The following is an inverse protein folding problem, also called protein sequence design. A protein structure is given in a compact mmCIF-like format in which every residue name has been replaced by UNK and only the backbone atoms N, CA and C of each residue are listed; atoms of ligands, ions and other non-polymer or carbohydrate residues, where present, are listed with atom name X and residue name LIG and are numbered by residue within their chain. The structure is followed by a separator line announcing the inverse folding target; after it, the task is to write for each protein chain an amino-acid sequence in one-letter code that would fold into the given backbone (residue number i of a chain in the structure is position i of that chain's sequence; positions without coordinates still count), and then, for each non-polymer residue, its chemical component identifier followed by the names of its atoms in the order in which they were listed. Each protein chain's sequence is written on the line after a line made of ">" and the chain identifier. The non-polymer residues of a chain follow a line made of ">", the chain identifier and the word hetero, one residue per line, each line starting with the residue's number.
data_IF_428954548912
#
_entry.id   IF_428954548912
#
_cell.length_a   1.000
_cell.length_b   1.000
_cell.length_c   1.000
_cell.angle_alpha   90.00
_cell.angle_beta   90.00
_cell.angle_gamma   90.00
#
_symmetry.space_group_name_H-M   'P 1'
#
loop_
_entity.id
_entity.type
_entity.pdbx_description
1 polymer ?
#
# COMPACT_ATOMS: atom_id res chain seq x y z
N UNK A 1 -50.78 -2.81 -1.36
CA UNK A 1 -49.63 -2.68 -0.55
C UNK A 1 -48.41 -2.92 -1.89
N UNK A 2 -47.53 -1.63 -1.85
CA UNK A 2 -47.24 -1.95 -2.85
C UNK A 2 -45.87 -2.51 -2.37
N UNK A 3 -44.83 -3.01 -3.47
CA UNK A 3 -43.71 -4.45 -2.15
C UNK A 3 -42.81 -3.20 -2.07
N UNK A 4 -42.23 -3.77 -0.96
CA UNK A 4 -40.93 -2.89 -0.07
C UNK A 4 -39.91 -3.27 -1.00
N UNK A 5 -39.19 -2.61 -1.80
CA UNK A 5 -38.25 -2.70 -2.25
C UNK A 5 -37.06 -2.83 -1.05
N UNK A 6 -36.78 -3.93 -1.51
CA UNK A 6 -35.49 -4.24 -0.83
C UNK A 6 -34.63 -2.89 -0.88
N UNK A 7 -33.42 -2.51 0.33
CA UNK A 7 -33.01 -1.08 -0.20
C UNK A 7 -31.54 -1.81 -1.33
N UNK A 8 -31.49 -0.85 -2.14
CA UNK A 8 -30.06 -1.41 -3.04
C UNK A 8 -28.61 -1.82 -2.41
N UNK A 9 -28.59 -2.73 -2.27
CA UNK A 9 -27.22 -3.45 -1.90
C UNK A 9 -25.90 -2.31 -2.09
N UNK A 10 -25.35 -2.33 -1.09
CA UNK A 10 -24.51 -1.28 -1.12
C UNK A 10 -22.83 -1.54 -2.04
N UNK A 11 -23.37 -3.07 -2.23
CA UNK A 11 -21.99 -3.79 -3.03
C UNK A 11 -23.45 -4.32 -4.10
N UNK A 12 -22.72 -4.67 -5.50
CA UNK A 12 -23.26 -5.35 -6.50
C UNK A 12 -22.13 -5.76 -7.56
N UNK A 13 -21.82 -7.22 -6.89
CA UNK A 13 -20.61 -7.94 -6.89
C UNK A 13 -20.42 -7.83 -8.45
N UNK A 14 -21.35 -7.81 -9.81
CA UNK A 14 -21.25 -8.49 -11.11
C UNK A 14 -20.62 -6.85 -11.29
N UNK A 15 -21.40 -5.90 -11.13
CA UNK A 15 -20.51 -4.48 -11.56
C UNK A 15 -19.27 -4.03 -11.20
N UNK A 16 -18.82 -4.46 -9.62
CA UNK A 16 -17.85 -4.68 -9.55
C UNK A 16 -16.44 -5.59 -9.77
N UNK A 17 -16.82 -6.76 -10.61
CA UNK A 17 -16.12 -7.73 -11.33
C UNK A 17 -16.13 -7.49 -12.80
N UNK A 18 -16.53 -6.86 -13.29
CA UNK A 18 -16.67 -6.71 -14.38
C UNK A 18 -16.29 -5.29 -14.91
N UNK A 19 -15.87 -4.08 -14.22
CA UNK A 19 -15.42 -2.80 -13.64
C UNK A 19 -13.90 -3.10 -14.46
N UNK A 20 -13.83 -2.42 -15.48
CA UNK A 20 -12.40 -1.97 -16.32
C UNK A 20 -12.07 -0.80 -15.92
N UNK A 21 -10.71 -1.02 -15.21
CA UNK A 21 -9.86 0.59 -14.80
C UNK A 21 -9.11 0.85 -15.90
N UNK A 22 -8.93 2.47 -16.17
CA UNK A 22 -8.25 2.77 -17.08
C UNK A 22 -6.54 2.38 -16.68
N UNK A 23 -6.05 2.57 -17.47
CA UNK A 23 -4.45 2.35 -17.29
C UNK A 23 -4.13 3.77 -16.75
N UNK A 24 -3.06 3.65 -15.38
CA UNK A 24 -2.61 4.83 -14.92
C UNK A 24 -0.95 5.19 -14.69
N UNK A 25 -0.86 6.09 -16.19
CA UNK A 25 0.69 6.39 -15.89
C UNK A 25 1.66 7.58 -14.84
N UNK A 26 2.55 7.15 -14.49
CA UNK A 26 3.62 7.95 -13.92
C UNK A 26 4.87 8.21 -14.09
N UNK A 27 5.61 8.91 -13.76
CA UNK A 27 7.06 9.32 -13.42
C UNK A 27 7.52 9.13 -11.84
N UNK A 28 8.56 8.77 -11.97
CA UNK A 28 9.78 9.74 -10.97
C UNK A 28 10.80 9.52 -10.90
N UNK A 29 12.05 10.32 -10.35
CA UNK A 29 13.18 10.30 -10.38
C UNK A 29 14.07 10.03 -9.17
N UNK A 30 15.25 10.31 -9.31
CA UNK A 30 15.97 10.28 -8.00
C UNK A 30 15.61 10.89 -6.76
N UNK A 31 15.35 12.51 -7.19
CA UNK A 31 14.69 12.87 -5.98
C UNK A 31 13.55 12.40 -5.28
N UNK A 32 12.66 11.69 -5.87
CA UNK A 32 11.29 10.86 -5.64
C UNK A 32 11.86 9.65 -4.95
N UNK A 33 12.93 9.38 -5.14
CA UNK A 33 13.66 7.63 -4.71
C UNK A 33 14.69 8.23 -3.61
N UNK A 34 15.01 9.41 -3.17
CA UNK A 34 15.87 9.99 -1.88
C UNK A 34 15.00 10.53 -1.16
N UNK A 35 13.87 11.28 -1.59
CA UNK A 35 13.04 11.78 -0.31
C UNK A 35 12.50 10.41 0.03
N UNK A 36 11.66 9.32 -0.73
CA UNK A 36 11.23 8.63 -0.26
C UNK A 36 12.34 7.60 0.90
N UNK A 37 13.65 6.90 0.59
CA UNK A 37 14.23 6.64 1.73
C UNK A 37 14.33 7.83 3.05
N UNK A 38 14.68 8.74 2.63
CA UNK A 38 14.80 9.68 4.23
C UNK A 38 13.35 9.40 5.19
N UNK A 39 12.02 9.89 4.01
CA UNK A 39 10.57 9.34 4.70
C UNK A 39 10.43 8.30 5.63
N UNK A 40 11.91 7.23 5.02
CA UNK A 40 11.42 5.68 5.96
C UNK A 40 12.13 5.84 7.14
N UNK A 41 13.33 6.88 7.36
CA UNK A 41 14.22 6.49 8.03
C UNK A 41 15.69 5.90 7.74
N UNK A 42 16.22 6.26 6.02
CA UNK A 42 17.58 6.44 5.81
C UNK A 42 18.39 7.04 6.43
N UNK A 43 19.91 7.07 6.66
CA UNK A 43 20.06 7.92 7.36
C UNK A 43 19.82 8.75 8.72
N UNK A 44 18.69 8.23 9.03
CA UNK A 44 17.75 8.56 9.78
C UNK A 44 18.91 8.77 11.43
N UNK A 45 19.43 7.69 12.00
CA UNK A 45 20.25 7.59 13.18
C UNK A 45 21.66 8.36 13.33
N UNK A 46 22.69 7.97 11.92
CA UNK A 46 23.58 8.65 11.02
C UNK A 46 23.32 9.05 10.14
N UNK A 47 23.71 10.63 9.68
CA UNK A 47 23.33 11.18 8.08
C UNK A 47 25.11 10.92 7.84
N UNK A 48 25.68 10.34 8.00
CA UNK A 48 26.73 10.15 7.12
C UNK A 48 27.23 8.35 7.07
N UNK A 49 26.35 7.80 7.39
CA UNK A 49 25.99 6.35 7.61
C UNK A 49 26.57 5.74 5.96
N UNK A 50 27.96 5.30 6.16
CA UNK A 50 28.53 4.70 4.76
C UNK A 50 27.27 3.73 3.95
N UNK A 51 26.76 3.07 4.74
CA UNK A 51 25.63 2.13 4.24
C UNK A 51 24.32 2.12 4.15
N UNK A 52 24.33 3.18 4.24
CA UNK A 52 22.95 4.28 4.22
C UNK A 52 23.17 5.06 3.09
N UNK A 53 24.16 6.15 2.77
CA UNK A 53 24.50 7.05 2.08
C UNK A 53 24.15 6.60 0.59
N UNK A 54 24.16 5.38 -0.18
CA UNK A 54 23.86 5.39 -1.41
C UNK A 54 22.22 5.24 -2.12
N UNK A 55 21.43 5.32 -0.73
CA UNK A 55 20.07 5.62 -0.68
C UNK A 55 19.57 7.02 -1.42
N UNK A 56 20.50 8.16 -1.34
CA UNK A 56 20.79 9.20 -1.13
C UNK A 56 21.70 10.18 -1.85
N UNK A 57 22.66 9.67 -2.46
CA UNK A 57 23.75 10.01 -2.72
C UNK A 57 24.48 9.07 -3.42
N UNK A 58 25.06 9.75 -4.99
CA UNK A 58 25.92 8.79 -5.62
C UNK A 58 27.66 8.71 -5.20
N UNK A 59 27.36 7.55 -3.83
CA UNK A 59 28.96 7.04 -3.49
C UNK A 59 29.58 6.23 -4.65
N UNK A 60 30.77 6.23 -4.34
CA UNK A 60 31.84 5.77 -5.36
C UNK A 60 31.38 5.46 -7.33
N UNK A 61 31.10 6.66 -6.82
CA UNK A 61 31.10 7.30 -8.28
C UNK A 61 29.79 6.08 -9.35
N UNK A 62 28.48 6.06 -8.32
CA UNK A 62 27.77 5.38 -8.68
C UNK A 62 26.87 5.98 -9.60
N UNK A 63 26.87 5.79 -10.96
CA UNK A 63 25.85 6.74 -11.79
C UNK A 63 24.64 6.78 -11.57
N UNK A 64 24.47 6.06 -10.23
CA UNK A 64 22.41 6.41 -9.35
C UNK A 64 22.33 6.15 -8.24
N UNK A 65 21.65 6.82 -7.80
CA UNK A 65 21.21 6.27 -6.15
C UNK A 65 20.40 4.67 -6.12
N UNK A 66 20.26 4.38 -5.08
CA UNK A 66 19.71 2.74 -5.24
C UNK A 66 18.19 3.20 -4.55
N UNK A 67 17.15 2.83 -5.07
CA UNK A 67 15.75 2.58 -4.76
C UNK A 67 15.62 1.86 -3.09
N UNK A 68 14.85 2.10 -2.28
CA UNK A 68 14.71 0.65 -1.71
C UNK A 68 13.45 0.16 -2.17
N UNK A 69 13.57 -1.00 -1.93
CA UNK A 69 12.40 -2.24 -2.68
C UNK A 69 11.10 -1.76 -2.33
N UNK A 70 10.97 -1.36 -1.08
CA UNK A 70 9.25 -0.88 -0.50
C UNK A 70 8.95 0.15 -0.95
N UNK A 71 9.78 1.18 -1.91
CA UNK A 71 9.39 2.00 -2.78
C UNK A 71 8.09 1.63 -4.16
N UNK A 72 7.99 0.86 -4.05
CA UNK A 72 7.38 0.17 -4.62
C UNK A 72 5.77 0.11 -4.35
N UNK A 73 5.52 0.17 -2.97
CA UNK A 73 4.34 0.18 -2.15
C UNK A 73 3.77 1.86 -2.41
N UNK A 74 4.35 2.66 -2.80
CA UNK A 74 3.89 3.99 -3.66
C UNK A 74 2.66 3.90 -4.87
N UNK A 75 3.77 3.27 -5.68
CA UNK A 75 2.68 2.93 -6.82
C UNK A 75 1.44 2.82 -7.16
N UNK A 76 1.01 2.09 -6.58
CA UNK A 76 -0.45 2.23 -6.89
C UNK A 76 -0.59 3.47 -6.23
N UNK A 77 -0.87 4.28 -5.76
CA UNK A 77 -1.30 5.82 -5.52
C UNK A 77 -0.87 6.67 -5.62
N UNK A 78 0.12 6.44 -6.49
CA UNK A 78 1.18 7.75 -7.02
C UNK A 78 0.47 8.82 -7.32
N UNK A 79 -0.57 8.37 -8.20
CA UNK A 79 -1.19 9.70 -9.33
C UNK A 79 -2.71 10.12 -8.12
N UNK A 80 -2.78 9.14 -6.95
CA UNK A 80 -4.14 9.58 -6.31
C UNK A 80 -4.46 9.94 -5.19
N UNK A 81 -3.57 10.89 -4.72
CA UNK A 81 -3.35 11.86 -3.11
C UNK A 81 -3.52 10.98 -2.26
N UNK A 82 -3.09 9.58 -2.28
CA UNK A 82 -3.43 8.89 -1.31
C UNK A 82 -4.63 8.03 -0.89
N UNK A 83 -5.52 8.42 -1.90
CA UNK A 83 -7.22 8.37 -1.62
C UNK A 83 -7.04 6.45 -2.11
N UNK A 84 -5.67 6.09 -3.27
CA UNK A 84 -5.64 4.85 -3.75
C UNK A 84 -6.99 4.52 -4.45
N UNK A 85 -8.67 4.99 -4.59
CA UNK A 85 -9.49 4.58 -4.78
C UNK A 85 -10.33 5.02 -5.86
N UNK A 86 -10.20 4.61 -6.96
CA UNK A 86 -10.88 4.60 -8.21
C UNK A 86 -11.94 4.64 -7.87
N UNK A 87 -13.03 5.27 -8.29
CA UNK A 87 -14.58 5.02 -8.15
C UNK A 87 -15.08 3.87 -9.31
N UNK A 88 -15.62 3.09 -8.10
CA UNK A 88 -16.02 1.42 -8.67
C UNK A 88 -17.25 1.29 -8.36
N UNK A 89 -17.82 0.89 -10.08
CA UNK A 89 -19.19 0.69 -10.51
C UNK A 89 -19.64 -0.31 -9.18
N UNK A 90 -20.78 -0.14 -8.69
CA UNK A 90 -21.68 -1.38 -7.85
C UNK A 90 -20.79 -1.10 -6.56
N UNK A 91 -20.43 -0.25 -6.55
CA UNK A 91 -19.68 -0.04 -4.74
C UNK A 91 -19.59 1.40 -3.94
N UNK A 92 -21.12 1.10 -2.99
CA UNK A 92 -20.93 2.51 -2.63
C UNK A 92 -21.01 2.55 -0.71
N UNK A 93 -19.55 3.11 -0.33
CA UNK A 93 -19.12 3.17 0.98
C UNK A 93 -19.14 4.19 1.57
N UNK A 94 -18.61 4.73 3.06
CA UNK A 94 -18.03 5.50 3.31
C UNK A 94 -16.77 6.10 3.15
N UNK A 95 -16.03 6.47 2.57
CA UNK A 95 -14.63 6.64 2.63
C UNK A 95 -13.92 7.11 4.10
N UNK A 96 -14.80 7.98 4.94
CA UNK A 96 -13.83 7.59 6.53
C UNK A 96 -14.12 6.38 6.78
N UNK A 97 -14.95 5.53 6.65
CA UNK A 97 -14.49 4.21 7.29
C UNK A 97 -13.97 3.46 6.57
N UNK A 98 -13.22 3.80 5.74
CA UNK A 98 -12.36 3.26 5.31
C UNK A 98 -10.95 2.81 5.36
N UNK A 99 -10.53 1.62 5.81
CA UNK A 99 -9.17 0.91 6.14
C UNK A 99 -8.59 0.09 5.01
N UNK A 100 -6.78 0.74 5.15
CA UNK A 100 -6.32 -0.08 4.54
C UNK A 100 -5.76 -1.23 5.39
N UNK A 101 -6.24 -2.87 5.12
CA UNK A 101 -6.02 -3.31 5.84
C UNK A 101 -4.32 -4.46 5.30
N UNK A 102 -4.50 -5.02 4.88
CA UNK A 102 -3.25 -5.77 4.31
C UNK A 102 -2.23 -5.08 2.83
N UNK A 103 -1.34 -5.18 2.68
CA UNK A 103 -0.54 -5.06 1.69
C UNK A 103 0.45 -6.24 0.97
N UNK A 104 0.36 -6.50 -0.13
CA UNK A 104 1.27 -7.76 -0.27
C UNK A 104 2.01 -7.28 -1.51
N UNK A 105 3.42 -7.36 -1.70
CA UNK A 105 4.46 -7.02 -2.98
C UNK A 105 5.29 -7.88 -3.40
N UNK A 106 4.94 -8.38 -4.45
CA UNK A 106 6.64 -8.80 -5.47
C UNK A 106 6.45 -8.18 -6.21
N UNK A 107 8.46 -8.27 -5.98
CA UNK A 107 9.26 -7.44 -6.47
C UNK A 107 10.30 -8.46 -8.37
N UNK A 108 9.85 -8.06 -9.20
CA UNK A 108 9.93 -8.91 -10.05
C UNK A 108 11.37 -8.52 -10.63
N UNK A 109 11.99 -7.41 -10.69
CA UNK A 109 13.21 -6.75 -10.44
C UNK A 109 13.39 -5.08 -9.86
N UNK A 110 14.91 -5.29 -9.59
CA UNK A 110 15.14 -4.09 -9.03
C UNK A 110 14.28 -3.14 -9.01
N UNK A 111 14.30 -2.02 -8.66
CA UNK A 111 13.25 -0.51 -9.02
C UNK A 111 14.45 0.56 -9.29
N UNK A 112 14.52 0.73 -10.33
CA UNK A 112 15.02 1.40 -11.19
C UNK A 112 15.03 2.85 -10.58
N UNK A 113 16.29 3.93 -10.19
CA UNK A 113 16.21 4.77 -9.45
C UNK A 113 15.36 5.97 -9.91
N UNK A 114 15.09 6.12 -11.35
CA UNK A 114 14.54 6.78 -11.83
C UNK A 114 13.30 6.23 -13.51
N UNK A 115 12.28 6.22 -14.15
CA UNK A 115 11.29 5.64 -14.63
C UNK A 115 10.00 6.25 -15.36
N UNK A 116 9.73 6.00 -16.04
CA UNK A 116 8.53 6.21 -16.43
C UNK A 116 7.74 4.84 -16.65
N UNK A 117 6.66 4.89 -15.68
CA UNK A 117 5.83 3.25 -15.40
C UNK A 117 4.15 3.28 -15.75
N UNK A 118 3.36 2.54 -16.07
CA UNK A 118 1.62 2.44 -16.40
C UNK A 118 1.46 1.21 -15.14
N UNK A 119 0.61 1.37 -14.56
CA UNK A 119 -0.11 0.76 -13.39
C UNK A 119 -1.30 0.00 -14.45
N UNK A 120 -1.36 -1.14 -14.51
CA UNK A 120 -2.76 -1.90 -14.51
C UNK A 120 -3.43 -2.06 -13.43
N UNK A 121 -4.55 -2.46 -12.93
CA UNK A 121 -5.60 -2.09 -12.06
C UNK A 121 -6.46 -3.52 -12.26
N UNK A 122 -6.65 -4.49 -11.20
CA UNK A 122 -8.23 -5.26 -11.18
C UNK A 122 -8.32 -5.87 -10.41
N UNK A 123 -10.14 -5.70 -9.91
CA UNK A 123 -10.23 -6.61 -8.96
C UNK A 123 -9.76 -7.68 -8.66
N UNK A 124 -9.11 -7.98 -7.84
CA UNK A 124 -8.36 -9.59 -7.02
C UNK A 124 -8.98 -10.40 -6.30
N UNK A 125 -10.12 -9.85 -5.60
CA UNK A 125 -11.15 -10.05 -4.45
C UNK A 125 -11.85 -9.46 -4.18
N UNK A 126 -12.76 -9.89 -4.20
CA UNK A 126 -14.13 -9.51 -3.31
C UNK A 126 -15.01 -10.39 -2.13
N UNK A 127 -15.35 -10.06 -1.02
CA UNK A 127 -15.52 -10.52 -0.03
C UNK A 127 -16.74 -9.68 0.84
N UNK A 128 -17.92 -10.68 0.96
CA UNK A 128 -19.22 -9.53 2.27
C UNK A 128 -18.15 -10.44 3.52
N UNK A 129 -18.28 -9.63 4.47
CA UNK A 129 -17.91 -10.20 5.90
C UNK A 129 -18.89 -9.50 7.14
N UNK A 130 -20.24 -9.40 6.43
CA UNK A 130 -21.46 -9.53 7.24
C UNK A 130 -21.70 -7.42 7.09
N UNK A 131 -20.50 -6.90 8.32
CA UNK A 131 -20.57 -5.84 8.38
C UNK A 131 -19.74 -4.73 7.57
N UNK A 132 -19.17 -5.41 6.55
CA UNK A 132 -17.82 -4.98 6.13
C UNK A 132 -17.70 -5.49 4.56
N UNK A 133 -17.02 -5.08 4.17
CA UNK A 133 -16.62 -5.25 2.19
C UNK A 133 -14.88 -5.58 2.65
N UNK A 134 -14.57 -6.74 1.99
CA UNK A 134 -13.05 -6.47 1.67
C UNK A 134 -13.35 -6.80 0.09
N UNK A 135 -12.46 -5.30 -0.53
CA UNK A 135 -11.62 -5.45 -1.76
C UNK A 135 -10.28 -5.81 -1.47
N UNK A 136 -10.05 -6.30 -3.07
CA UNK A 136 -8.44 -6.78 -3.36
C UNK A 136 -8.45 -6.17 -4.46
N UNK A 137 -7.50 -5.09 -4.42
CA UNK A 137 -6.89 -4.67 -5.71
C UNK A 137 -5.47 -4.79 -6.02
N UNK A 138 -5.27 -5.53 -7.47
CA UNK A 138 -3.85 -5.96 -7.58
C UNK A 138 -3.57 -5.10 -8.49
N UNK A 139 -2.19 -4.05 -8.10
CA UNK A 139 -1.87 -3.34 -9.21
C UNK A 139 -0.74 -4.06 -10.19
N UNK A 140 -0.45 -3.75 -11.26
CA UNK A 140 0.71 -4.66 -11.83
C UNK A 140 1.10 -3.03 -12.91
N UNK A 141 2.51 -3.29 -12.61
CA UNK A 141 2.94 -1.64 -12.61
C UNK A 141 4.38 -2.09 -13.58
N UNK A 142 4.30 -1.86 -14.77
CA UNK A 142 5.04 -1.80 -16.28
C UNK A 142 6.43 -0.79 -16.41
N UNK A 143 7.40 -0.72 -16.72
CA UNK A 143 8.45 0.20 -17.22
C UNK A 143 7.44 0.34 -19.10
N UNK A 144 6.88 1.77 -18.89
CA UNK A 144 6.37 2.50 -20.31
C UNK A 144 6.40 2.22 -21.38
N UNK A 145 8.06 2.05 -21.65
CA UNK A 145 8.80 2.67 -22.88
C UNK A 145 9.42 0.83 -23.24
N UNK A 146 9.47 -0.11 -22.63
CA UNK A 146 10.13 -1.37 -22.72
C UNK A 146 9.25 -2.83 -22.35
N UNK A 147 7.52 -1.86 -21.76
CA UNK A 147 6.98 -2.67 -21.67
C UNK A 147 6.93 -3.94 -20.82
N UNK A 148 7.96 -3.65 -19.57
CA UNK A 148 8.61 -4.81 -18.84
C UNK A 148 7.83 -4.71 -17.58
N UNK A 149 7.91 -5.78 -16.85
CA UNK A 149 7.30 -5.56 -15.33
C UNK A 149 8.15 -5.95 -14.55
N UNK A 150 7.44 -4.34 -13.42
CA UNK A 150 9.03 -3.96 -12.36
C UNK A 150 8.24 -5.02 -11.64
N UNK A 151 6.99 -4.82 -10.58
CA UNK A 151 6.30 -5.47 -9.78
C UNK A 151 5.10 -5.73 -9.55
N UNK A 152 4.50 -6.17 -9.00
CA UNK A 152 2.61 -6.25 -8.65
C UNK A 152 2.69 -5.83 -7.52
N UNK A 153 1.98 -4.85 -6.88
CA UNK A 153 0.80 -4.82 -5.43
C UNK A 153 -0.46 -5.55 -5.38
N UNK A 154 -0.69 -5.65 -4.43
CA UNK A 154 -2.09 -6.07 -3.77
C UNK A 154 -2.30 -5.60 -2.65
N UNK A 155 -3.59 -4.83 -2.96
CA UNK A 155 -3.90 -3.81 -1.18
C UNK A 155 -5.37 -4.54 -1.29
N UNK A 156 -5.68 -4.86 0.38
CA UNK A 156 -6.69 -5.01 0.85
C UNK A 156 -7.58 -4.33 1.80
N UNK A 157 -8.49 -3.49 0.54
CA UNK A 157 -9.31 -2.70 1.73
C UNK A 157 -10.25 -3.42 2.46
N UNK A 158 -10.20 -3.05 3.71
CA UNK A 158 -12.12 -3.01 4.43
C UNK A 158 -12.76 -1.69 4.82
N UNK A 159 -13.84 -2.04 3.84
CA UNK A 159 -14.73 -1.06 3.50
C UNK A 159 -15.98 -1.35 4.78
N UNK A 160 -15.40 -0.79 5.74
CA UNK A 160 -17.06 -0.57 7.01
C UNK A 160 -18.20 0.00 7.05
N UNK A 161 -19.53 -0.61 7.16
CA UNK A 161 -20.42 -0.15 6.89
C UNK A 161 -21.18 -0.34 5.37
N UNK A 162 -20.29 -1.47 4.67
CA UNK A 162 -20.22 -1.78 3.23
C UNK A 162 -20.93 -2.87 2.92
N UNK A 163 -20.86 -3.92 3.81
CA UNK A 163 -21.07 -5.52 3.74
C UNK A 163 -22.81 -5.75 4.09
N UNK A 164 -23.04 -7.27 3.97
CA UNK A 164 -24.27 -7.70 4.17
C UNK A 164 -25.37 -7.54 2.90
N UNK A 165 -24.54 -7.88 1.35
CA UNK A 165 -24.91 -7.83 0.36
C UNK A 165 -25.06 -9.31 -0.06
N UNK A 166 -24.66 -9.97 0.91
CA UNK A 166 -24.73 -11.59 0.20
C UNK A 166 -25.97 -12.17 1.43
N UNK A 167 -26.11 -13.52 1.52
CA UNK A 167 -26.75 -14.66 2.58
C UNK A 167 -25.54 -14.93 3.32
N UNK A 168 -26.22 -14.53 4.64
CA UNK A 168 -25.13 -14.54 5.89
C UNK A 168 -24.79 -15.79 6.40
N UNK A 169 -25.77 -16.89 5.43
CA UNK A 169 -25.07 -18.63 6.03
C UNK A 169 -24.20 -18.74 4.61
N UNK A 170 -24.18 -18.12 3.41
CA UNK A 170 -23.14 -18.19 2.34
C UNK A 170 -22.43 -17.10 2.15
N UNK A 171 -21.23 -15.92 2.66
CA UNK A 171 -21.43 -14.87 2.35
C UNK A 171 -20.25 -15.24 1.07
N UNK A 172 -20.77 -13.86 0.44
CA UNK A 172 -20.11 -14.02 -0.89
C UNK A 172 -18.63 -13.61 -0.75
N UNK A 173 -17.98 -14.40 -1.31
CA UNK A 173 -16.62 -14.93 -1.81
C UNK A 173 -15.66 -14.67 -3.00
N UNK A 174 -14.83 -13.77 -3.35
CA UNK A 174 -14.19 -14.18 -4.75
C UNK A 174 -13.20 -13.72 -4.85
N UNK A 175 -11.92 -14.41 -5.30
CA UNK A 175 -10.42 -14.49 -5.54
C UNK A 175 -10.28 -14.57 -6.82
N UNK A 176 -9.01 -14.14 -7.29
CA UNK A 176 -8.70 -14.39 -8.94
C UNK A 176 -6.97 -15.01 -9.04
N UNK A 177 -6.82 -15.20 -7.38
CA UNK A 177 -5.66 -15.61 -7.15
C UNK A 177 -5.70 -16.77 -6.33
N UNK A 178 -4.73 -18.14 -6.69
CA UNK A 178 -4.53 -18.83 -5.56
C UNK A 178 -4.45 -19.05 -4.24
N UNK A 179 -5.09 -19.63 -3.15
CA UNK A 179 -5.40 -19.51 -1.86
C UNK A 179 -3.80 -19.35 -1.06
N UNK A 180 -3.32 -20.35 -2.35
CA UNK A 180 -1.72 -20.91 -1.02
C UNK A 180 -0.62 -19.57 -1.76
N UNK A 181 -1.06 -18.88 -2.48
CA UNK A 181 0.17 -18.01 -2.84
C UNK A 181 0.79 -16.54 -1.90
N UNK A 182 -0.21 -16.89 -0.74
CA UNK A 182 -0.50 -16.14 0.58
C UNK A 182 -0.13 -17.15 1.51
N UNK A 183 0.87 -18.04 1.76
CA UNK A 183 0.86 -18.96 3.05
C UNK A 183 0.32 -18.27 4.26
N UNK A 184 -0.75 -18.24 5.29
CA UNK A 184 -0.51 -17.39 6.04
C UNK A 184 0.78 -17.86 7.06
N UNK A 185 1.37 -16.46 7.44
CA UNK A 185 2.39 -16.25 8.37
C UNK A 185 2.36 -16.32 9.51
N UNK A 186 2.21 -17.71 10.45
CA UNK A 186 2.43 -17.31 11.62
C UNK A 186 3.86 -16.91 11.98
N UNK A 187 3.93 -15.97 13.11
CA UNK A 187 5.08 -15.94 13.68
C UNK A 187 4.98 -17.09 14.56
N UNK A 188 6.13 -17.26 14.52
CA UNK A 188 6.58 -17.98 15.66
C UNK A 188 6.58 -18.01 17.22
N UNK A 189 6.19 -19.11 17.87
CA UNK A 189 6.54 -19.01 19.22
C UNK A 189 7.98 -19.31 19.92
N UNK A 190 8.71 -18.62 19.03
CA UNK A 190 10.50 -18.39 19.40
C UNK A 190 10.85 -16.92 19.61
N UNK A 191 11.89 -17.01 20.42
CA UNK A 191 12.75 -15.47 20.15
C UNK A 191 13.12 -14.79 19.24
N UNK A 192 12.88 -14.06 19.07
CA UNK A 192 13.44 -13.43 17.82
C UNK A 192 15.05 -13.63 17.45
N UNK A 193 15.78 -14.35 16.11
CA UNK A 193 16.95 -14.42 15.96
C UNK A 193 17.87 -12.99 16.23
N UNK A 194 16.89 -11.77 15.52
CA UNK A 194 17.05 -10.64 15.89
C UNK A 194 16.57 -9.12 16.02
N UNK A 195 16.70 -8.46 16.81
CA UNK A 195 15.84 -7.25 16.78
C UNK A 195 16.57 -5.75 16.68
N UNK A 196 15.92 -5.38 16.30
CA UNK A 196 16.49 -4.08 15.23
C UNK A 196 15.42 -2.97 16.27
N UNK A 197 15.65 -1.70 16.67
CA UNK A 197 15.19 -0.40 17.24
C UNK A 197 15.46 0.56 16.19
N UNK A 198 14.73 1.04 15.29
CA UNK A 198 14.67 2.61 15.16
C UNK A 198 13.92 3.69 15.39
N UNK A 199 14.55 4.84 15.98
CA UNK A 199 13.87 6.09 16.60
C UNK A 199 13.23 7.13 15.17
N UNK A 200 11.91 7.15 15.59
CA UNK A 200 11.55 7.67 14.81
C UNK A 200 11.13 9.17 14.80
N UNK A 201 11.77 9.77 13.78
CA UNK A 201 11.64 12.02 14.31
C UNK A 201 10.38 12.45 14.22
N UNK A 202 9.74 13.45 15.00
CA UNK A 202 8.98 13.99 15.21
C UNK A 202 8.17 14.48 14.28
N UNK A 203 9.36 14.78 12.96
CA UNK A 203 8.72 15.46 11.65
C UNK A 203 8.51 14.19 10.33
N UNK A 204 8.67 12.86 11.02
CA UNK A 204 8.73 12.02 10.29
C UNK A 204 7.76 11.83 8.96
N UNK A 205 6.45 12.42 9.64
CA UNK A 205 5.20 12.24 8.88
C UNK A 205 4.97 13.40 7.95
N UNK A 206 5.40 14.60 8.09
CA UNK A 206 6.01 15.68 7.52
C UNK A 206 6.49 15.26 6.29
N UNK A 207 7.76 14.30 6.26
CA UNK A 207 8.35 13.85 5.63
C UNK A 207 8.14 12.71 4.56
N UNK A 208 7.75 11.98 4.89
CA UNK A 208 7.00 10.56 4.58
C UNK A 208 5.71 11.17 3.78
N UNK A 209 4.91 11.94 3.72
CA UNK A 209 3.57 12.09 2.87
C UNK A 209 4.40 12.77 1.61
N UNK A 210 5.06 13.74 1.11
CA UNK A 210 5.77 14.03 0.69
C UNK A 210 6.05 13.22 -0.55
N UNK A 211 6.44 11.94 -0.42
CA UNK A 211 6.65 10.61 -1.02
C UNK A 211 4.77 10.43 -2.02
N UNK A 212 3.71 11.00 -1.87
CA UNK A 212 2.26 10.81 -2.44
C UNK A 212 1.49 10.58 -1.32
N UNK A 213 1.37 10.29 -0.14
CA UNK A 213 0.10 10.64 0.73
C UNK A 213 -0.20 11.22 1.70
N UNK A 214 -0.87 12.65 0.86
CA UNK A 214 -1.00 13.63 1.61
C UNK A 214 -2.40 13.45 2.60
N UNK A 215 -3.11 12.46 2.98
CA UNK A 215 -4.08 12.13 4.03
C UNK A 215 -3.89 12.92 5.24
N UNK A 216 -4.74 13.88 5.26
CA UNK A 216 -4.75 14.78 6.17
C UNK A 216 -4.84 14.23 7.87
N UNK A 217 -5.09 13.01 7.83
CA UNK A 217 -5.25 12.08 8.78
C UNK A 217 -3.38 12.01 9.89
N UNK A 218 -2.11 12.28 8.90
CA UNK A 218 -1.18 12.27 9.04
C UNK A 218 -0.99 13.64 9.65
N UNK A 219 -1.16 14.60 9.35
CA UNK A 219 -0.52 16.00 9.31
C UNK A 219 -1.25 17.21 10.30
N UNK A 220 -2.72 16.42 10.38
CA UNK A 220 -3.57 17.76 11.06
C UNK A 220 -4.13 17.06 12.10
N UNK A 221 -4.02 17.71 13.72
CA UNK A 221 -4.51 16.97 15.00
C UNK A 221 -6.05 17.46 14.84
N UNK A 222 -6.81 17.71 13.88
CA UNK A 222 -8.08 17.75 14.00
C UNK A 222 -8.91 16.64 13.17
N UNK A 223 -8.20 16.40 12.46
CA UNK A 223 -8.64 14.95 11.72
C UNK A 223 -8.56 14.14 12.22
N UNK A 224 -6.90 14.19 12.93
CA UNK A 224 -6.73 12.84 14.00
C UNK A 224 -7.72 12.65 15.22
N UNK A 225 -8.40 13.65 15.66
CA UNK A 225 -9.40 13.70 16.40
C UNK A 225 -10.05 13.13 16.64
N UNK A 226 -11.43 13.93 15.53
CA UNK A 226 -12.09 13.46 14.88
C UNK A 226 -12.30 11.97 14.22
N UNK A 227 -11.14 11.29 14.01
CA UNK A 227 -10.92 9.88 13.89
C UNK A 227 -11.15 9.40 14.73
N UNK A 228 -10.59 9.55 15.62
CA UNK A 228 -10.73 9.14 17.66
C UNK A 228 -9.37 8.92 17.61
N UNK A 229 -8.33 9.68 16.93
CA UNK A 229 -6.76 9.31 17.43
C UNK A 229 -6.56 10.16 18.74
N UNK A 230 -5.56 10.12 19.60
CA UNK A 230 -5.56 11.16 20.37
C UNK A 230 -4.35 12.20 19.63
N UNK A 231 -3.52 12.20 18.28
CA UNK A 231 -2.66 12.75 17.99
C UNK A 231 -2.83 12.15 16.69
N UNK A 232 -1.90 13.07 15.84
CA UNK A 232 -1.60 12.81 14.31
C UNK A 232 -0.93 11.25 14.35
N UNK A 233 -0.95 10.28 13.24
CA UNK A 233 -1.20 9.51 13.31
C UNK A 233 0.08 8.95 12.57
N UNK A 234 1.34 8.64 12.72
CA UNK A 234 2.53 8.04 12.32
C UNK A 234 2.36 6.74 12.38
N UNK A 235 2.10 5.91 13.88
CA UNK A 235 2.14 4.25 14.30
C UNK A 235 1.13 3.46 14.20
N UNK A 236 0.11 4.26 13.71
CA UNK A 236 -1.21 3.35 13.75
C UNK A 236 -2.39 3.38 12.55
N UNK A 237 -2.65 3.85 11.38
CA UNK A 237 -3.14 4.70 10.84
C UNK A 237 -3.03 3.69 9.38
N UNK A 238 -1.89 3.89 8.94
CA UNK A 238 -1.38 2.87 8.17
C UNK A 238 -0.01 1.27 8.08
N UNK A 239 -0.39 0.43 8.37
CA UNK A 239 0.44 -0.85 8.16
C UNK A 239 1.27 -0.49 6.96
N UNK A 240 1.69 0.60 6.23
CA UNK A 240 2.34 0.54 5.02
C UNK A 240 3.96 1.69 5.62
N UNK A 241 3.40 2.22 6.23
CA UNK A 241 4.66 3.31 6.70
C UNK A 241 5.50 2.63 7.56
N UNK A 242 4.94 1.59 8.57
CA UNK A 242 5.71 0.94 9.79
C UNK A 242 6.17 -0.20 9.47
N UNK A 243 5.28 -0.87 8.61
CA UNK A 243 6.06 -1.86 7.56
C UNK A 243 6.85 -1.63 6.98
N UNK A 244 7.04 -0.73 6.05
CA UNK A 244 7.93 0.11 5.20
C UNK A 244 9.39 0.26 5.78
N UNK A 245 9.17 0.54 7.15
CA UNK A 245 9.98 1.18 8.73
C UNK A 245 10.30 0.07 8.85
N UNK A 246 9.87 -1.39 9.02
CA UNK A 246 10.70 -2.57 9.11
C UNK A 246 11.43 -3.32 8.07
N UNK A 247 10.30 -3.04 6.78
CA UNK A 247 11.62 -3.65 5.58
C UNK A 247 12.85 -2.83 5.49
N UNK A 248 12.45 -1.35 5.85
CA UNK A 248 13.68 -0.49 5.26
C UNK A 248 15.04 -1.19 6.72
N UNK A 249 14.63 -1.58 7.86
CA UNK A 249 15.16 -1.98 8.69
C UNK A 249 16.13 -3.15 8.57
N UNK A 250 15.21 -4.25 7.82
CA UNK A 250 16.32 -5.18 6.79
C UNK A 250 16.58 -4.84 6.01
N UNK A 251 17.23 -3.09 5.51
CA UNK A 251 18.30 -3.19 4.75
C UNK A 251 18.86 -4.27 3.62
N UNK A 252 19.87 -4.90 4.31
CA UNK A 252 20.67 -5.96 4.11
C UNK A 252 20.11 -7.68 3.70
N UNK A 253 18.75 -7.96 3.44
CA UNK A 253 18.22 -8.78 3.26
C UNK A 253 17.66 -8.75 1.50
N UNK A 254 17.40 -7.81 0.78
CA UNK A 254 17.04 -7.54 -0.09
C UNK A 254 17.00 -8.49 -1.73
N UNK A 255 17.69 -9.33 -1.94
CA UNK A 255 17.61 -10.12 -3.20
C UNK A 255 16.02 -10.34 -3.58
N UNK A 256 15.77 -10.42 -4.86
CA UNK A 256 14.34 -10.64 -5.88
C UNK A 256 13.83 -11.96 -4.93
N UNK A 257 12.39 -11.27 -4.17
CA UNK A 257 11.48 -11.84 -3.89
C UNK A 257 10.37 -11.43 -3.39
N UNK A 258 8.78 -12.21 -3.05
CA UNK A 258 7.84 -12.20 -2.96
C UNK A 258 7.83 -11.43 -1.29
N UNK A 259 7.16 -10.24 -1.02
CA UNK A 259 6.93 -9.66 0.43
C UNK A 259 5.54 -9.60 0.73
N UNK A 260 5.25 -9.72 1.23
CA UNK A 260 4.03 -10.15 2.27
C UNK A 260 4.06 -8.63 3.42
N UNK A 261 3.26 -7.37 3.28
CA UNK A 261 2.96 -6.49 4.41
C UNK A 261 1.66 -6.65 5.25
N UNK A 262 1.31 -7.54 5.83
CA UNK A 262 0.39 -8.04 6.72
C UNK A 262 -0.18 -6.61 7.50
#
# INVERSE_FOLDING_TARGET
>A
MAPSSKPAAAVDPEAVLSHTFPEVSFAYDERDVALYALGVGACGADAVDEKELHFVYHRDGQPHIKALPSFASLFPNKNSNGLGFVNVPGLNFDASLLLHGQQYIEIYKAIPSRTNAVNKVKVAGLHDKGKATILELETTTYVKDSGEVLCMNRSTIYLRGAGGFSDSSRPYSYASYPADQVSRVSIPNLAPSAVYEDQTRQSQALLYRLSGDYNPLHSDPMVAQVAGYATTVWLFARPLCIYIHILASRKYLWNSGIYCII
#
